data_IF_816650086955
#
_entry.id   IF_816650086955
#
_cell.length_a   1.000
_cell.length_b   1.000
_cell.length_c   1.000
_cell.angle_alpha   90.00
_cell.angle_beta   90.00
_cell.angle_gamma   90.00
#
_symmetry.space_group_name_H-M   'P 1'
#
loop_
_entity.id
_entity.type
_entity.pdbx_description
1 polymer ?
#
# COMPACT_ATOMS: atom_id res chain seq x y z
N UNK A 1 -1.47 21.89 -13.30
CA UNK A 1 -1.70 20.55 -13.03
C UNK A 1 -2.98 20.06 -13.13
N UNK A 2 -3.35 18.85 -14.04
CA UNK A 2 -4.52 18.01 -13.76
C UNK A 2 -4.76 18.19 -12.30
N UNK A 3 -5.82 18.21 -11.64
CA UNK A 3 -6.93 17.63 -10.68
C UNK A 3 -7.00 16.29 -11.08
N UNK A 4 -5.94 15.74 -9.10
CA UNK A 4 -6.41 14.60 -9.33
C UNK A 4 -8.03 14.25 -8.72
N UNK A 5 -8.09 13.09 -9.50
CA UNK A 5 -9.73 12.75 -9.68
C UNK A 5 -9.89 11.92 -8.43
N UNK A 6 -10.11 12.57 -6.68
CA UNK A 6 -10.17 11.33 -5.54
C UNK A 6 -10.83 10.73 -5.84
N UNK A 7 -12.60 11.17 -6.44
CA UNK A 7 -13.31 10.24 -6.75
C UNK A 7 -12.95 8.85 -7.52
N UNK A 8 -12.04 8.66 -8.47
CA UNK A 8 -11.64 7.27 -8.65
C UNK A 8 -10.70 6.74 -7.79
N UNK A 9 -10.28 6.96 -7.66
CA UNK A 9 -9.46 6.29 -6.39
C UNK A 9 -10.14 6.15 -5.05
N UNK A 10 -11.04 7.02 -4.99
CA UNK A 10 -12.22 6.04 -3.45
C UNK A 10 -12.35 4.92 -4.23
N UNK A 11 -12.97 5.01 -5.79
CA UNK A 11 -13.98 3.94 -6.41
C UNK A 11 -12.95 2.76 -6.42
N UNK A 12 -12.00 2.78 -7.13
CA UNK A 12 -11.05 2.00 -7.04
C UNK A 12 -10.48 1.06 -5.79
N UNK A 13 -10.35 1.71 -4.18
CA UNK A 13 -10.61 1.39 -3.16
C UNK A 13 -11.19 0.43 -2.84
N UNK A 14 -12.70 1.43 -2.63
CA UNK A 14 -13.86 0.40 -2.72
C UNK A 14 -14.27 -0.88 -3.80
N UNK A 15 -13.65 -0.70 -4.58
CA UNK A 15 -14.00 -1.64 -5.57
C UNK A 15 -12.59 -3.08 -5.18
N UNK A 16 -11.85 -2.75 -4.77
CA UNK A 16 -10.94 -3.57 -4.58
C UNK A 16 -11.37 -4.39 -2.53
N UNK A 17 -12.32 -4.15 -2.08
CA UNK A 17 -12.73 -4.69 -0.82
C UNK A 17 -12.68 -6.33 -0.95
N UNK A 18 -13.01 -6.61 -1.71
CA UNK A 18 -12.96 -8.49 -1.88
C UNK A 18 -11.97 -8.53 -2.02
N UNK A 19 -10.92 -8.28 -2.05
CA UNK A 19 -9.32 -8.68 -2.65
C UNK A 19 -8.40 -8.85 -0.94
N UNK A 20 -8.83 -7.35 -0.70
CA UNK A 20 -8.25 -7.05 0.72
C UNK A 20 -7.61 -8.11 1.80
N UNK A 21 -8.72 -9.08 2.10
CA UNK A 21 -8.42 -10.37 2.94
C UNK A 21 -7.52 -11.06 2.10
N UNK A 22 -7.57 -11.19 0.82
CA UNK A 22 -6.48 -12.38 0.57
C UNK A 22 -5.17 -11.58 0.38
N UNK A 23 -4.79 -10.63 -0.11
CA UNK A 23 -4.15 -9.26 -0.06
C UNK A 23 -3.18 -9.66 1.48
N UNK A 24 -4.12 -9.00 2.51
CA UNK A 24 -3.94 -9.52 3.94
C UNK A 24 -3.25 -10.77 3.94
N UNK A 25 -3.79 -11.90 3.98
CA UNK A 25 -3.25 -13.48 3.93
C UNK A 25 -1.62 -13.44 3.18
N UNK A 26 -1.36 -12.41 2.25
CA UNK A 26 0.17 -13.00 1.70
C UNK A 26 0.47 -11.75 2.33
N UNK A 27 -0.04 -10.51 2.84
CA UNK A 27 1.24 -9.94 3.87
C UNK A 27 1.38 -10.17 5.16
N UNK A 28 0.63 -11.16 5.64
CA UNK A 28 0.62 -11.90 7.11
C UNK A 28 2.15 -12.81 6.98
N UNK A 29 1.68 -13.65 5.91
CA UNK A 29 2.91 -14.67 5.57
C UNK A 29 4.21 -14.37 5.17
N UNK A 30 4.55 -12.95 4.44
CA UNK A 30 5.86 -12.20 4.52
C UNK A 30 6.07 -11.29 5.40
N UNK A 31 5.30 -11.17 6.11
CA UNK A 31 5.40 -10.65 7.59
C UNK A 31 6.02 -11.42 8.61
N UNK A 32 5.43 -12.55 8.87
CA UNK A 32 5.98 -13.85 9.64
C UNK A 32 5.98 -13.44 10.73
N UNK A 33 4.79 -12.38 11.51
CA UNK A 33 5.34 -11.80 12.86
C UNK A 33 3.27 -11.47 13.28
N UNK A 34 2.69 -11.45 14.03
CA UNK A 34 1.66 -11.45 14.70
C UNK A 34 1.39 -9.73 15.36
N UNK A 35 2.65 -9.46 15.87
CA UNK A 35 2.12 -8.31 16.56
C UNK A 35 2.65 -6.67 15.43
N UNK A 36 3.05 -5.99 16.28
CA UNK A 36 3.92 -4.59 15.43
C UNK A 36 2.84 -3.67 15.25
N UNK A 37 3.58 -2.61 15.04
CA UNK A 37 2.75 -0.88 14.70
C UNK A 37 3.13 -1.30 12.64
N UNK A 38 1.78 -0.89 12.31
CA UNK A 38 1.69 -1.03 10.79
C UNK A 38 1.37 0.02 10.40
N UNK A 39 1.51 0.71 9.17
CA UNK A 39 1.39 1.14 8.40
C UNK A 39 0.91 0.73 6.96
N UNK A 40 -0.24 1.61 6.77
CA UNK A 40 -0.39 1.60 5.04
C UNK A 40 -0.28 3.01 4.64
N UNK A 41 -0.14 3.26 3.49
CA UNK A 41 0.84 4.72 2.86
C UNK A 41 0.20 4.58 1.20
N UNK A 42 -0.19 6.00 0.92
CA UNK A 42 -0.87 6.38 -0.14
C UNK A 42 -2.39 6.54 -0.47
N UNK A 43 -3.02 6.61 -1.50
CA UNK A 43 -4.43 6.36 -1.72
C UNK A 43 -5.39 5.14 -1.94
N UNK A 44 -4.16 4.00 -1.55
CA UNK A 44 -5.45 2.89 -1.85
C UNK A 44 -4.80 1.70 -0.39
N UNK A 45 -4.93 2.54 0.50
CA UNK A 45 -4.67 2.00 1.75
C UNK A 45 -5.95 1.00 2.78
N UNK A 46 -6.71 0.51 1.60
CA UNK A 46 -7.87 -0.64 2.58
C UNK A 46 -7.86 -2.37 2.68
N UNK A 47 -6.04 -2.56 2.55
CA UNK A 47 -5.29 -3.78 3.01
C UNK A 47 -5.77 -3.78 4.95
N UNK A 48 -5.08 -2.82 5.67
CA UNK A 48 -4.86 -2.26 6.53
C UNK A 48 -6.44 -2.78 7.89
N UNK A 49 -7.38 -2.77 6.87
CA UNK A 49 -8.55 -2.99 7.50
C UNK A 49 -8.81 -4.55 8.11
N UNK A 50 -8.28 -4.98 6.97
CA UNK A 50 -8.45 -6.63 6.79
C UNK A 50 -7.15 -7.32 8.46
N UNK A 51 -5.95 -6.54 8.18
CA UNK A 51 -5.25 -7.12 8.99
C UNK A 51 -5.74 -6.89 10.30
N UNK A 52 -6.28 -5.48 10.65
CA UNK A 52 -6.77 -5.38 12.12
C UNK A 52 -7.75 -6.32 12.19
N UNK A 53 -8.57 -7.01 11.61
CA UNK A 53 -9.62 -7.58 11.65
C UNK A 53 -9.31 -9.22 11.87
N UNK A 54 -7.99 -9.79 10.83
CA UNK A 54 -7.31 -11.11 11.35
C UNK A 54 -5.87 -10.78 12.87
N UNK A 55 -6.21 -9.44 13.10
CA UNK A 55 -5.34 -9.15 14.29
C UNK A 55 -3.86 -9.78 14.26
N UNK A 56 -3.25 -9.17 13.26
CA UNK A 56 -1.90 -9.14 12.78
C UNK A 56 -1.44 -8.05 12.91
N UNK A 57 -0.87 -7.31 13.75
CA UNK A 57 -0.60 -6.11 14.52
C UNK A 57 -1.08 -5.76 15.91
N UNK A 58 -0.82 -5.11 16.46
CA UNK A 58 -1.00 -4.23 17.68
C UNK A 58 -1.63 -2.46 17.14
N UNK A 59 -1.18 -1.69 16.70
CA UNK A 59 -0.72 -0.35 16.07
C UNK A 59 -1.03 -0.54 14.89
N UNK A 60 -2.31 0.33 14.39
CA UNK A 60 -2.77 0.59 12.42
C UNK A 60 -2.72 2.27 12.84
N UNK A 61 -1.93 2.51 11.53
CA UNK A 61 -2.18 4.09 11.15
C UNK A 61 -2.47 4.21 9.56
N UNK A 62 -3.04 4.52 9.02
CA UNK A 62 -2.89 5.03 7.79
C UNK A 62 -1.77 6.76 7.37
N UNK A 63 -1.40 6.34 6.49
CA UNK A 63 -0.62 7.66 5.85
C UNK A 63 -0.90 8.07 4.95
N UNK A 64 -2.40 8.91 4.93
CA UNK A 64 -2.87 9.35 3.38
C UNK A 64 -2.75 10.18 2.61
N UNK A 65 -2.39 9.82 1.13
CA UNK A 65 -2.56 11.13 0.67
C UNK A 65 -3.21 10.75 -1.09
N UNK A 66 -2.93 11.84 -1.91
CA UNK A 66 -3.34 13.03 -1.85
C UNK A 66 -3.77 13.43 -0.78
N UNK A 67 -4.43 14.94 -0.81
CA UNK A 67 -5.03 15.92 0.45
C UNK A 67 -6.44 15.05 0.08
N UNK A 68 -7.25 14.91 0.84
CA UNK A 68 -9.00 14.45 1.44
C UNK A 68 -9.28 13.08 1.17
N UNK A 69 -7.77 12.07 1.04
CA UNK A 69 -8.13 10.58 1.17
C UNK A 69 -8.08 10.23 2.45
N UNK A 70 -7.18 11.34 3.79
CA UNK A 70 -7.80 11.19 5.09
C UNK A 70 -9.21 11.32 5.59
N UNK A 71 -9.94 12.22 4.91
CA UNK A 71 -11.46 12.00 5.45
C UNK A 71 -11.50 10.78 4.53
N UNK A 72 -11.66 10.51 3.97
CA UNK A 72 -12.37 9.29 2.84
C UNK A 72 -12.05 7.84 3.71
N UNK A 73 -10.86 7.91 3.84
CA UNK A 73 -10.46 6.89 5.12
C UNK A 73 -10.83 6.65 6.34
N UNK A 74 -11.26 7.81 6.95
CA UNK A 74 -12.16 8.60 8.32
C UNK A 74 -13.50 7.73 8.17
N UNK A 75 -14.42 7.95 7.01
CA UNK A 75 -15.53 7.41 6.63
C UNK A 75 -14.92 5.80 6.49
N UNK A 76 -14.14 5.23 5.90
CA UNK A 76 -14.26 3.90 6.13
C UNK A 76 -14.50 3.33 7.01
N UNK A 77 -13.47 3.88 7.95
CA UNK A 77 -12.95 3.22 9.27
C UNK A 77 -14.39 3.25 10.27
N UNK A 78 -15.02 4.16 9.74
CA UNK A 78 -16.68 4.59 10.94
C UNK A 78 -17.49 3.44 10.37
N UNK A 79 -17.95 3.30 9.16
CA UNK A 79 -18.78 2.15 8.47
C UNK A 79 -18.07 0.94 8.90
N UNK A 80 -16.71 0.49 8.91
CA UNK A 80 -16.50 -0.68 9.31
C UNK A 80 -16.38 -1.10 11.20
N UNK A 81 -16.59 0.11 11.48
CA UNK A 81 -16.64 0.24 12.86
C UNK A 81 -15.43 -0.05 14.02
N UNK A 82 -14.32 0.89 13.10
CA UNK A 82 -13.08 0.30 13.21
C UNK A 82 -12.11 2.37 13.53
N UNK A 83 -13.31 3.05 13.83
CA UNK A 83 -12.11 4.16 14.07
C UNK A 83 -11.78 4.63 15.17
N UNK A 84 -11.63 3.73 16.19
CA UNK A 84 -10.86 4.23 17.52
C UNK A 84 -9.60 3.07 17.65
N UNK A 85 -10.03 2.17 16.20
CA UNK A 85 -8.50 1.34 16.31
C UNK A 85 -7.51 2.05 15.37
N UNK A 86 -7.90 3.09 14.30
CA UNK A 86 -6.70 3.18 13.44
C UNK A 86 -6.64 4.54 13.59
N UNK A 87 -5.47 5.32 13.11
CA UNK A 87 -5.32 6.32 13.35
C UNK A 87 -4.69 6.92 11.83
N UNK A 88 -5.66 7.56 11.37
CA UNK A 88 -5.20 8.64 10.08
C UNK A 88 -4.57 9.58 10.11
N UNK A 89 -3.40 9.89 9.45
CA UNK A 89 -2.43 11.15 9.52
C UNK A 89 -2.80 11.59 7.71
N UNK A 90 -2.91 12.40 7.23
CA UNK A 90 -2.59 13.53 6.01
C UNK A 90 -1.11 13.53 6.13
N UNK A 91 -0.39 13.27 4.59
CA UNK A 91 0.97 13.28 4.75
C UNK A 91 1.42 13.56 3.38
N UNK A 92 2.63 13.49 2.60
CA UNK A 92 2.85 13.47 1.27
C UNK A 92 3.42 12.57 1.30
N UNK A 93 4.39 11.95 -0.38
CA UNK A 93 5.25 10.90 -0.30
C UNK A 93 6.43 10.71 0.39
N UNK A 94 6.97 12.19 1.28
CA UNK A 94 7.87 12.14 2.02
C UNK A 94 7.70 11.29 3.51
N UNK A 95 6.39 11.64 3.54
CA UNK A 95 6.33 10.50 5.02
C UNK A 95 5.99 11.27 6.01
N UNK A 96 5.68 13.25 5.58
CA UNK A 96 6.22 14.21 6.90
C UNK A 96 5.22 13.69 7.87
N UNK A 97 5.49 14.15 9.07
CA UNK A 97 4.55 13.85 10.58
C UNK A 97 5.16 12.31 11.25
N UNK A 98 5.48 11.29 9.90
CA UNK A 98 5.81 10.27 10.62
C UNK A 98 6.98 9.92 11.60
N UNK A 99 7.15 9.33 12.74
CA UNK A 99 8.05 9.18 13.21
C UNK A 99 9.21 8.24 12.93
N UNK A 100 10.57 8.42 13.18
CA UNK A 100 11.68 7.99 12.61
C UNK A 100 11.30 6.16 13.70
N UNK A 101 12.08 5.47 12.93
CA UNK A 101 12.44 3.89 13.84
C UNK A 101 11.21 3.14 14.40
N UNK A 102 9.63 3.82 14.20
CA UNK A 102 8.66 3.53 14.57
C UNK A 102 7.53 2.21 14.17
N UNK A 103 7.29 1.81 12.65
CA UNK A 103 7.06 0.83 12.10
C UNK A 103 7.47 -0.55 11.99
N UNK A 104 6.89 -0.99 12.22
CA UNK A 104 7.52 -3.05 11.89
C UNK A 104 6.41 -3.15 10.43
N UNK A 105 6.50 -2.87 10.11
CA UNK A 105 5.26 -3.16 8.58
C UNK A 105 5.07 -1.65 8.34
N UNK A 106 5.11 -1.58 6.91
CA UNK A 106 4.77 -0.86 5.92
C UNK A 106 4.15 -1.10 4.87
N UNK A 107 3.30 -0.35 3.83
CA UNK A 107 2.47 -1.35 3.38
C UNK A 107 2.31 0.19 2.07
N UNK A 108 2.77 -0.01 0.79
CA UNK A 108 2.30 0.92 0.27
C UNK A 108 2.23 0.79 -1.57
N UNK A 109 0.47 0.06 -1.50
CA UNK A 109 -0.08 -0.45 -2.65
C UNK A 109 -0.02 0.98 -3.56
N UNK A 110 0.49 0.58 -4.35
CA UNK A 110 0.33 1.12 -6.04
C UNK A 110 1.45 2.02 -6.45
N UNK A 111 2.66 1.97 -5.54
CA UNK A 111 3.56 2.33 -5.07
C UNK A 111 4.50 2.94 -6.45
N UNK A 112 4.36 1.99 -7.98
CA UNK A 112 5.50 2.51 -9.07
C UNK A 112 4.53 2.52 -10.19
N UNK A 113 2.95 2.61 -9.89
CA UNK A 113 2.30 2.30 -11.09
C UNK A 113 1.97 3.59 -11.65
N UNK A 114 1.70 4.63 -10.53
CA UNK A 114 0.94 5.84 -10.76
C UNK A 114 1.98 7.42 -10.87
N UNK A 115 3.16 7.51 -11.47
CA UNK A 115 4.18 8.29 -11.35
C UNK A 115 3.71 9.42 -11.89
N UNK A 116 2.58 9.81 -12.10
CA UNK A 116 1.89 10.79 -11.88
C UNK A 116 1.08 11.59 -11.21
N UNK A 117 0.94 10.60 -9.96
CA UNK A 117 0.34 10.78 -9.08
C UNK A 117 1.40 11.52 -7.32
N UNK A 118 2.26 10.05 -7.42
CA UNK A 118 3.19 10.62 -6.37
C UNK A 118 4.65 9.53 -6.93
N UNK A 119 5.77 9.65 -6.75
CA UNK A 119 7.02 9.12 -6.29
C UNK A 119 7.52 8.53 -4.71
N UNK A 120 7.68 7.52 -5.16
CA UNK A 120 8.19 6.65 -4.02
C UNK A 120 9.58 7.49 -3.57
N UNK A 121 9.74 7.46 -2.57
CA UNK A 121 10.44 8.34 -1.61
C UNK A 121 11.30 7.18 -0.51
N UNK A 122 11.88 6.51 -0.88
CA UNK A 122 12.76 5.26 -0.22
C UNK A 122 13.36 5.51 0.99
N UNK A 123 13.95 6.79 0.84
CA UNK A 123 14.36 7.27 2.80
C UNK A 123 13.68 7.40 3.16
N UNK A 124 12.82 8.29 2.95
CA UNK A 124 11.45 8.42 3.86
C UNK A 124 11.03 7.24 4.46
N UNK A 125 10.43 6.07 3.72
CA UNK A 125 10.41 4.33 3.95
C UNK A 125 11.49 3.83 4.71
N UNK A 126 12.88 3.66 4.50
CA UNK A 126 13.76 3.66 5.44
C UNK A 126 13.76 4.33 6.75
N UNK A 127 13.34 5.84 6.84
CA UNK A 127 13.69 6.07 8.01
C UNK A 127 12.64 5.99 8.93
N UNK A 128 11.25 5.65 8.57
CA UNK A 128 10.03 5.12 9.35
C UNK A 128 10.20 3.61 10.42
N UNK A 129 10.43 3.08 9.17
CA UNK A 129 11.00 1.57 9.41
C UNK A 129 11.98 1.02 10.95
N UNK A 130 11.31 0.55 11.67
CA UNK A 130 12.20 0.01 12.87
C UNK A 130 13.57 -0.83 12.19
N UNK A 131 14.30 -0.88 13.16
CA UNK A 131 15.42 -1.78 12.51
C UNK A 131 15.11 -3.30 12.87
N UNK A 132 15.11 -4.29 11.51
CA UNK A 132 14.17 -5.44 11.14
C UNK A 132 12.61 -5.43 10.40
N UNK A 133 13.21 -4.46 10.59
CA UNK A 133 10.84 -3.82 9.89
C UNK A 133 11.55 -4.09 8.68
N UNK A 134 9.72 -3.91 7.47
CA UNK A 134 9.81 -3.89 6.16
C UNK A 134 8.47 -3.22 5.89
N UNK A 135 8.99 -2.76 4.19
CA UNK A 135 7.87 -2.72 3.69
C UNK A 135 7.90 -3.58 2.59
N UNK A 136 6.45 -3.79 2.12
CA UNK A 136 6.36 -4.39 0.66
C UNK A 136 5.06 -3.03 -0.06
N UNK A 137 6.21 -3.23 -1.08
CA UNK A 137 5.48 -1.97 -2.24
C UNK A 137 5.58 -2.64 -3.37
N UNK A 138 4.43 -2.07 -4.31
CA UNK A 138 4.16 -2.50 -5.13
C UNK A 138 2.28 -2.58 -5.68
N UNK A 139 1.98 -3.58 -6.28
CA UNK A 139 0.43 -3.83 -6.58
C UNK A 139 -0.05 -4.88 -7.54
N UNK A 140 -0.68 -5.69 -7.09
CA UNK A 140 -1.21 -6.83 -7.93
C UNK A 140 -2.33 -7.32 -6.92
N UNK A 141 -2.95 -8.71 -7.86
CA UNK A 141 -4.49 -8.94 -6.92
C UNK A 141 -3.89 -9.91 -5.78
N UNK A 142 -2.44 -10.15 -5.36
CA UNK A 142 -2.02 -11.30 -4.29
C UNK A 142 -2.43 -13.11 -4.86
N UNK A 143 -1.22 -13.21 -4.24
CA UNK A 143 -1.08 -14.96 -4.75
C UNK A 143 -2.06 -15.23 -4.72
N UNK A 144 -3.40 -15.64 -3.31
CA UNK A 144 -4.06 -15.96 -2.66
C UNK A 144 -5.59 -15.93 -3.27
N UNK A 145 -5.89 -14.78 -3.91
CA UNK A 145 -6.78 -13.91 -4.70
C UNK A 145 -7.23 -15.30 -5.79
N UNK A 146 -9.09 -15.77 -5.10
CA UNK A 146 -9.20 -16.60 -6.31
C UNK A 146 -9.65 -16.13 -7.64
N UNK A 147 -9.17 -16.78 -9.07
CA UNK A 147 -10.09 -16.21 -9.99
C UNK A 147 -10.79 -15.68 -10.36
N UNK A 148 -12.09 -16.52 -10.18
CA UNK A 148 -13.42 -15.43 -9.78
C UNK A 148 -13.78 -14.46 -8.99
N UNK A 149 -12.68 -14.14 -8.31
CA UNK A 149 -12.90 -12.98 -7.37
C UNK A 149 -11.99 -11.81 -8.58
N UNK A 150 -11.05 -12.23 -8.97
CA UNK A 150 -10.10 -11.24 -9.80
C UNK A 150 -11.41 -10.92 -10.91
N UNK A 151 -11.88 -11.57 -11.60
CA UNK A 151 -12.72 -11.81 -12.73
C UNK A 151 -13.94 -10.68 -12.70
N UNK A 152 -14.28 -10.86 -11.38
CA UNK A 152 -15.60 -9.78 -11.09
C UNK A 152 -14.90 -8.09 -11.05
N UNK A 153 -13.62 -8.00 -10.29
CA UNK A 153 -13.66 -6.59 -10.68
C UNK A 153 -12.19 -5.77 -11.13
N UNK A 154 -10.96 -7.13 -12.75
CA UNK A 154 -10.62 -6.59 -13.18
C UNK A 154 -11.01 -5.69 -14.08
N UNK A 155 -12.10 -5.71 -15.23
CA UNK A 155 -12.29 -5.11 -16.04
C UNK A 155 -12.65 -3.11 -15.64
N UNK A 156 -13.19 -3.19 -14.36
CA UNK A 156 -13.56 -1.59 -13.94
C UNK A 156 -12.25 -1.32 -13.38
N UNK A 157 -11.66 -2.18 -12.46
CA UNK A 157 -10.34 -1.87 -12.28
C UNK A 157 -9.16 -1.29 -13.29
N UNK A 158 -8.91 -2.02 -14.29
CA UNK A 158 -8.35 -1.54 -15.24
C UNK A 158 -8.78 -0.33 -15.50
N UNK A 159 -10.36 0.25 -15.85
CA UNK A 159 -10.45 1.18 -16.73
C UNK A 159 -10.32 2.76 -15.77
N UNK A 160 -10.41 2.29 -14.43
CA UNK A 160 -10.33 2.87 -13.32
C UNK A 160 -8.96 3.38 -13.23
N UNK A 161 -8.09 2.59 -13.30
CA UNK A 161 -6.59 2.31 -13.55
C UNK A 161 -6.32 3.68 -14.37
N UNK A 162 -6.50 3.29 -15.67
CA UNK A 162 -6.08 4.26 -16.63
C UNK A 162 -6.49 5.33 -16.67
N UNK A 163 -7.58 5.33 -15.90
CA UNK A 163 -8.02 6.92 -16.09
C UNK A 163 -7.54 7.82 -15.11
N UNK A 164 -6.61 7.55 -13.85
CA UNK A 164 -5.99 7.81 -13.14
C UNK A 164 -4.53 7.99 -13.44
N UNK A 165 -4.40 7.51 -14.86
CA UNK A 165 -2.70 7.65 -14.66
C UNK A 165 -2.01 6.85 -14.74
N UNK A 166 -2.65 5.17 -14.33
CA UNK A 166 -1.76 4.04 -14.43
C UNK A 166 -0.89 3.81 -15.06
N UNK A 167 0.57 3.52 -15.27
CA UNK A 167 1.77 3.45 -16.31
C UNK A 167 1.64 1.80 -16.21
N UNK A 168 2.33 1.08 -17.50
CA UNK A 168 3.06 -0.29 -17.61
C UNK A 168 4.09 -0.09 -16.80
N UNK A 169 4.71 -1.22 -16.24
CA UNK A 169 6.37 -0.97 -15.60
C UNK A 169 6.76 -2.55 -16.94
N UNK A 170 8.00 -1.88 -17.42
CA UNK A 170 9.22 -3.31 -17.78
C UNK A 170 9.70 -3.54 -16.94
N UNK A 171 9.70 -4.83 -16.08
CA UNK A 171 9.72 -5.10 -14.94
C UNK A 171 12.15 -5.58 -15.14
N UNK A 172 11.90 -5.77 -15.96
CA UNK A 172 13.33 -6.04 -16.01
C UNK A 172 13.97 -4.47 -16.08
N UNK A 173 13.63 -3.50 -16.87
CA UNK A 173 14.38 -2.04 -16.46
C UNK A 173 14.28 -1.56 -15.11
N UNK A 174 12.87 -2.59 -14.29
CA UNK A 174 12.71 -1.33 -12.85
C UNK A 174 13.40 -2.00 -12.14
N UNK A 175 14.11 -3.57 -11.97
CA UNK A 175 14.57 -4.61 -11.37
C UNK A 175 16.31 -4.12 -11.39
N UNK A 176 16.58 -3.49 -12.77
CA UNK A 176 17.95 -2.88 -12.83
C UNK A 176 18.04 -1.41 -12.32
N UNK A 177 17.06 -0.92 -12.64
CA UNK A 177 17.00 0.85 -11.84
C UNK A 177 16.85 0.59 -10.38
N UNK A 178 16.06 -0.05 -10.28
CA UNK A 178 16.24 -0.08 -8.46
C UNK A 178 17.60 -0.45 -7.65
N UNK A 179 18.16 -1.72 -8.57
CA UNK A 179 19.54 -2.15 -8.13
C UNK A 179 20.97 -0.98 -8.29
N UNK A 180 20.40 -0.25 -9.47
CA UNK A 180 21.38 0.83 -9.69
C UNK A 180 21.60 2.01 -8.64
N UNK A 181 20.54 2.56 -7.88
CA UNK A 181 19.93 3.20 -7.24
C UNK A 181 21.05 3.06 -5.81
N UNK A 182 21.83 4.02 -5.23
CA UNK A 182 22.69 3.65 -3.86
C UNK A 182 21.19 3.85 -2.98
N UNK A 183 20.46 2.97 -2.97
CA UNK A 183 19.40 3.00 -1.99
C UNK A 183 20.22 2.14 -0.39
N UNK A 184 19.70 2.75 0.86
CA UNK A 184 19.30 1.89 2.20
C UNK A 184 18.62 0.81 1.91
N UNK A 185 19.11 -0.20 2.78
CA UNK A 185 18.18 -1.28 2.93
C UNK A 185 18.71 -2.82 2.23
N UNK A 186 18.21 -3.40 2.09
CA UNK A 186 18.02 -4.96 1.27
C UNK A 186 17.02 -5.15 0.78
N UNK A 187 16.29 -5.47 -0.63
CA UNK A 187 15.61 -5.38 -1.85
C UNK A 187 15.48 -6.51 -2.08
N UNK A 188 14.17 -7.18 -2.07
CA UNK A 188 14.09 -7.93 -3.00
C UNK A 188 12.48 -8.06 -3.72
N UNK A 189 12.34 -8.67 -4.95
CA UNK A 189 11.33 -8.75 -5.75
C UNK A 189 10.79 -10.15 -5.91
N UNK A 190 9.53 -9.81 -5.45
CA UNK A 190 8.53 -10.71 -5.56
C UNK A 190 7.45 -10.64 -6.55
N UNK A 191 7.40 -12.00 -7.48
CA UNK A 191 6.38 -11.67 -8.74
C UNK A 191 5.26 -12.32 -8.56
N UNK A 192 5.30 -13.20 -7.54
CA UNK A 192 3.54 -13.58 -7.09
C UNK A 192 2.50 -13.03 -6.93
N UNK A 193 1.11 -13.14 -7.68
CA UNK A 193 -0.05 -11.99 -7.24
C UNK A 193 0.11 -10.86 -7.75
N UNK A 194 1.37 -10.18 -8.52
CA UNK A 194 1.79 -8.98 -8.79
C UNK A 194 2.85 -8.83 -8.94
N UNK A 195 3.37 -7.60 -9.03
CA UNK A 195 4.95 -6.51 -9.10
C UNK A 195 4.78 -6.15 -7.67
N UNK A 196 6.00 -6.86 -6.80
CA UNK A 196 6.11 -6.41 -5.57
C UNK A 196 7.51 -6.27 -4.74
N UNK A 197 7.86 -5.54 -4.04
CA UNK A 197 9.65 -5.16 -3.71
C UNK A 197 8.96 -5.29 -2.20
N UNK A 198 9.81 -5.99 -1.91
CA UNK A 198 10.19 -6.29 -0.17
C UNK A 198 11.44 -5.56 0.21
N UNK A 199 11.85 -4.25 0.81
CA UNK A 199 12.54 -3.28 1.66
C UNK A 199 12.71 -4.38 2.81
N UNK A 200 13.64 -4.32 3.61
CA UNK A 200 13.95 -4.98 4.58
C UNK A 200 15.16 -3.54 5.03
N UNK A 201 15.05 -2.92 6.52
CA UNK A 201 15.69 -2.31 7.39
C UNK A 201 16.84 -3.19 8.19
#
# INVERSE_FOLDING_TARGET
>A
MKSVRLDLIQEIDQLWDPIYPYLARQISELYDRRDGDIVEIGPFCGVIFSLLKEKIGHSFRIAAFPEGMGHFFRQEAEKQNLAEKIEIIETTPSLVGLEEDHFDLAIFRGAFFFPSLFQVDFSALYRILKRGGIALLGGGFGKFTPTSTIEKVKTRSRELNLAIGKTEIDEDQFRQDLRTRNLKGEFEFLSEGGLWVLMKK
#
